data_IF_507598641231
#
_entry.id   IF_507598641231
#
_cell.length_a   1.000
_cell.length_b   1.000
_cell.length_c   1.000
_cell.angle_alpha   90.00
_cell.angle_beta   90.00
_cell.angle_gamma   90.00
#
_symmetry.space_group_name_H-M   'P 1'
#
loop_
_entity.id
_entity.type
_entity.pdbx_description
1 polymer ?
#
# COMPACT_ATOMS: atom_id res chain seq x y z
N UNK A 1 10.20 -8.41 -4.23
CA UNK A 1 9.82 -7.92 -3.00
C UNK A 1 9.26 -9.12 -1.92
N UNK A 2 8.57 -9.53 -1.31
CA UNK A 2 7.81 -10.44 -0.42
C UNK A 2 6.91 -10.92 -1.02
N UNK A 3 6.42 -12.53 -0.82
CA UNK A 3 5.51 -12.79 -1.05
C UNK A 3 4.25 -12.34 -0.41
N UNK A 4 3.08 -12.04 -1.25
CA UNK A 4 1.69 -11.20 -0.36
C UNK A 4 1.17 -12.23 0.82
N UNK A 5 1.01 -12.15 1.90
CA UNK A 5 0.21 -12.77 2.67
C UNK A 5 -1.37 -12.27 2.95
N UNK A 6 -2.16 -12.65 3.23
CA UNK A 6 -3.78 -12.26 3.57
C UNK A 6 -4.01 -12.42 5.05
N UNK A 7 -4.03 -13.60 5.62
CA UNK A 7 -3.73 -14.26 6.69
C UNK A 7 -3.46 -12.75 7.96
N UNK A 8 -4.92 -12.57 8.46
CA UNK A 8 -5.17 -11.62 9.77
C UNK A 8 -3.82 -11.80 10.65
N UNK A 9 -3.09 -12.87 11.43
CA UNK A 9 -1.98 -13.16 12.25
C UNK A 9 -0.58 -12.74 11.41
N UNK A 10 -0.46 -12.71 10.44
CA UNK A 10 0.57 -12.60 9.45
C UNK A 10 0.68 -10.95 9.17
N UNK A 11 -0.32 -10.31 8.99
CA UNK A 11 -0.46 -8.70 9.18
C UNK A 11 -0.76 -7.64 9.97
N UNK A 12 -0.44 -8.76 11.10
CA UNK A 12 -0.73 -8.48 12.58
C UNK A 12 -1.92 -7.65 12.73
N UNK A 13 -2.78 -8.03 12.31
CA UNK A 13 -4.54 -7.72 11.91
C UNK A 13 -5.17 -8.40 13.10
N UNK A 14 -6.22 -7.90 14.40
CA UNK A 14 -6.86 -8.79 14.79
C UNK A 14 -8.00 -8.89 14.28
N UNK A 15 -8.36 -9.86 13.20
CA UNK A 15 -9.50 -10.35 12.83
C UNK A 15 -9.39 -11.89 13.19
N UNK A 16 -10.54 -12.76 13.31
CA UNK A 16 -10.80 -13.94 13.41
C UNK A 16 -10.64 -14.79 11.71
N UNK A 17 -11.22 -14.53 11.09
CA UNK A 17 -11.23 -14.57 9.39
C UNK A 17 -10.63 -13.90 8.95
N UNK A 18 -10.01 -14.00 7.72
CA UNK A 18 -9.40 -13.61 6.56
C UNK A 18 -10.55 -13.22 5.82
N UNK A 19 -10.62 -12.04 5.37
CA UNK A 19 -11.51 -11.27 4.55
C UNK A 19 -10.99 -10.61 3.15
N UNK A 20 -11.57 -10.13 1.92
CA UNK A 20 -11.18 -9.19 1.35
C UNK A 20 -10.78 -7.99 1.83
N UNK A 21 -11.71 -7.36 2.75
CA UNK A 21 -11.93 -6.05 3.03
C UNK A 21 -12.26 -5.92 4.53
N UNK A 22 -11.89 -5.37 5.24
CA UNK A 22 -12.14 -5.08 6.80
C UNK A 22 -12.34 -3.74 7.20
N UNK A 23 -13.56 -3.73 7.90
CA UNK A 23 -13.32 -2.76 8.61
C UNK A 23 -12.67 -1.75 9.74
N UNK A 24 -11.90 -0.77 9.90
CA UNK A 24 -10.89 -0.43 10.54
C UNK A 24 -11.14 1.09 11.05
N UNK A 25 -11.55 1.54 11.80
CA UNK A 25 -11.70 2.98 12.23
C UNK A 25 -12.59 3.44 11.66
N UNK A 26 -13.57 2.78 11.24
CA UNK A 26 -15.03 3.11 10.21
C UNK A 26 -14.68 3.43 8.81
N UNK A 27 -13.43 2.98 8.35
CA UNK A 27 -12.67 2.78 7.24
C UNK A 27 -12.60 1.26 6.56
N UNK A 28 -13.57 0.83 4.91
CA UNK A 28 -13.32 -0.10 4.69
C UNK A 28 -11.92 -0.05 3.97
N UNK A 29 -10.79 -0.93 4.06
CA UNK A 29 -9.49 -1.29 3.68
C UNK A 29 -9.49 -2.41 3.12
N UNK A 30 -8.70 -2.90 2.46
CA UNK A 30 -7.97 -4.23 2.30
C UNK A 30 -6.82 -4.39 2.99
N UNK A 31 -6.48 -5.40 3.83
CA UNK A 31 -5.22 -5.66 3.85
C UNK A 31 -4.62 -6.73 3.73
N UNK A 32 -3.37 -6.35 3.96
CA UNK A 32 -2.07 -7.51 2.92
C UNK A 32 -1.04 -7.39 3.71
N UNK A 33 0.11 -8.32 4.01
CA UNK A 33 1.85 -8.36 4.06
C UNK A 33 2.53 -8.26 2.88
N UNK A 34 4.09 -8.19 2.60
CA UNK A 34 4.58 -8.44 1.56
C UNK A 34 5.99 -8.30 2.15
N UNK A 35 5.77 -8.64 3.33
CA UNK A 35 7.08 -8.09 4.74
C UNK A 35 7.02 -7.01 5.46
N UNK A 36 5.64 -6.28 5.41
CA UNK A 36 5.29 -5.04 6.13
C UNK A 36 3.70 -5.34 6.02
N UNK A 37 3.12 -4.80 7.02
CA UNK A 37 1.75 -4.88 7.27
C UNK A 37 1.48 -3.63 6.06
N UNK A 38 0.78 -3.54 5.61
CA UNK A 38 -0.62 -2.24 4.65
C UNK A 38 -2.16 -2.63 4.61
N UNK A 39 -2.57 -1.58 4.97
CA UNK A 39 -3.94 -1.27 4.62
C UNK A 39 -4.33 -0.34 2.93
N UNK A 40 -5.00 -0.63 2.12
CA UNK A 40 -5.65 -0.25 1.18
C UNK A 40 -6.40 0.07 0.97
N UNK A 41 -7.01 1.37 0.83
CA UNK A 41 -8.75 2.16 0.58
C UNK A 41 -8.62 2.27 -0.40
N UNK A 42 -9.99 1.79 -1.31
CA UNK A 42 -10.30 2.53 -2.22
C UNK A 42 -10.73 4.50 -2.04
N UNK A 43 -10.15 5.21 -3.44
CA UNK A 43 -10.54 6.36 -2.82
C UNK A 43 -11.21 6.96 -4.34
N UNK A 44 -12.02 8.14 -4.56
CA UNK A 44 -12.65 8.61 -5.90
C UNK A 44 -11.73 9.59 -6.47
N UNK A 45 -10.76 10.35 -5.03
CA UNK A 45 -10.00 11.11 -5.92
C UNK A 45 -8.41 11.33 -4.55
N UNK A 46 -7.76 11.43 -4.88
CA UNK A 46 -6.53 10.95 -4.29
C UNK A 46 -6.03 12.76 -3.57
N UNK A 47 -6.41 13.73 -4.21
CA UNK A 47 -6.46 14.85 -4.23
C UNK A 47 -7.07 15.46 -2.89
N UNK A 48 -8.05 14.99 -3.02
CA UNK A 48 -9.31 15.32 -2.12
C UNK A 48 -9.94 14.85 -0.92
N UNK A 49 -8.76 13.82 -0.94
CA UNK A 49 -8.85 13.07 0.91
C UNK A 49 -8.02 13.38 1.31
N UNK A 50 -8.25 13.22 2.63
CA UNK A 50 -7.86 13.85 3.78
C UNK A 50 -6.78 13.11 4.35
N UNK A 51 -5.31 12.73 4.06
CA UNK A 51 -4.46 11.07 3.96
C UNK A 51 -4.57 10.91 5.36
N UNK A 52 -3.82 12.27 5.95
CA UNK A 52 -3.43 12.36 7.52
C UNK A 52 -3.99 11.69 8.45
N UNK A 53 -5.00 12.29 8.38
CA UNK A 53 -6.45 12.05 9.24
C UNK A 53 -6.94 11.01 9.32
N UNK A 54 -7.30 10.59 8.44
CA UNK A 54 -7.80 9.27 8.10
C UNK A 54 -6.85 7.98 8.43
N UNK A 55 -5.21 8.16 8.12
CA UNK A 55 -4.14 7.29 8.35
C UNK A 55 -3.97 7.31 9.94
N UNK A 56 -3.90 8.05 10.14
CA UNK A 56 -3.48 8.29 11.75
C UNK A 56 -4.65 7.74 12.26
N UNK A 57 -5.94 7.72 12.06
CA UNK A 57 -7.30 6.78 12.80
C UNK A 57 -7.36 5.27 12.34
N UNK A 58 -6.82 5.13 10.84
CA UNK A 58 -6.67 3.54 10.66
C UNK A 58 -5.21 2.80 11.65
N UNK A 59 -4.25 3.82 11.65
CA UNK A 59 -2.63 3.30 12.29
C UNK A 59 -3.09 2.94 14.09
N UNK A 60 -4.02 3.91 14.71
CA UNK A 60 -4.08 4.17 16.05
C UNK A 60 -5.06 2.96 16.33
N UNK A 61 -5.98 2.59 15.11
CA UNK A 61 -6.79 1.08 15.50
C UNK A 61 -5.90 0.27 16.32
N UNK A 62 -7.30 -0.22 17.53
CA UNK A 62 -6.60 -1.34 18.25
C UNK A 62 -6.47 -3.17 17.21
N UNK A 63 -7.02 -2.58 16.03
CA UNK A 63 -7.21 -3.88 15.40
C UNK A 63 -5.69 -3.75 14.83
N UNK A 64 -4.79 -2.81 14.73
CA UNK A 64 -3.67 -3.02 14.46
C UNK A 64 -2.53 -2.66 15.57
N UNK A 65 -2.43 -3.40 16.51
CA UNK A 65 -1.04 -3.07 17.25
C UNK A 65 -0.22 -2.96 16.89
N UNK A 66 0.63 -3.87 15.87
CA UNK A 66 1.76 -2.88 15.15
C UNK A 66 1.48 -1.65 14.12
N UNK A 67 0.52 -1.45 14.02
CA UNK A 67 -0.04 0.13 13.22
C UNK A 67 0.33 -0.72 11.66
N UNK A 68 0.33 -0.18 10.59
CA UNK A 68 0.04 -0.33 8.94
C UNK A 68 0.84 0.64 8.35
N UNK A 69 1.04 0.74 7.09
CA UNK A 69 1.71 1.57 5.84
C UNK A 69 0.11 1.58 5.21
N UNK A 70 -0.42 2.72 5.43
CA UNK A 70 -2.07 3.11 4.71
C UNK A 70 -1.84 3.56 3.06
N UNK A 71 -2.36 3.20 2.84
CA UNK A 71 -2.23 3.45 0.56
C UNK A 71 -3.81 3.51 0.51
N UNK A 72 -3.95 5.21 -0.22
CA UNK A 72 -4.88 5.62 -0.89
C UNK A 72 -4.75 5.23 -2.09
N UNK A 73 -5.75 4.55 -2.73
CA UNK A 73 -5.90 4.12 -4.56
C UNK A 73 -7.09 4.79 -4.60
N UNK A 74 -6.61 5.76 -6.02
CA UNK A 74 -7.56 6.12 -6.80
C UNK A 74 -7.36 5.39 -8.63
N UNK A 75 -8.09 4.44 -8.71
CA UNK A 75 -8.14 3.62 -10.31
C UNK A 75 -8.45 4.57 -11.34
N UNK A 76 -7.74 4.84 -11.86
CA UNK A 76 -7.67 5.91 -13.62
C UNK A 76 -8.13 4.62 -14.18
N UNK A 77 -7.82 3.71 -14.66
CA UNK A 77 -8.07 2.59 -15.26
C UNK A 77 -7.81 1.50 -14.98
N UNK A 78 -8.07 0.15 -15.89
CA UNK A 78 -7.56 -1.34 -15.28
C UNK A 78 -5.79 -1.10 -15.33
N UNK A 79 -5.11 -0.59 -15.91
CA UNK A 79 -3.79 -0.85 -16.18
C UNK A 79 -3.11 0.70 -15.48
N UNK A 80 -3.39 1.79 -14.54
CA UNK A 80 -3.39 2.60 -14.34
C UNK A 80 -3.97 3.25 -13.01
N UNK A 81 -3.11 3.78 -11.72
CA UNK A 81 -3.92 4.58 -10.57
C UNK A 81 -3.10 5.45 -10.17
N UNK A 82 -3.35 6.30 -9.29
CA UNK A 82 -2.98 7.26 -8.69
C UNK A 82 -2.57 6.64 -7.12
N UNK A 83 -1.77 6.32 -6.48
CA UNK A 83 -1.59 6.34 -5.42
C UNK A 83 -0.77 7.67 -4.28
N UNK A 84 -1.59 7.68 -3.22
CA UNK A 84 -0.70 8.11 -1.82
C UNK A 84 -0.46 6.95 -0.29
N UNK A 85 0.14 7.15 -0.14
CA UNK A 85 1.21 6.09 0.82
C UNK A 85 1.16 7.36 2.24
N UNK A 86 0.61 6.79 3.42
CA UNK A 86 0.97 7.18 4.63
C UNK A 86 1.59 6.20 5.53
N UNK A 87 2.84 6.11 5.83
CA UNK A 87 4.00 5.27 6.22
C UNK A 87 4.44 5.33 7.67
N UNK A 88 4.15 3.83 8.38
CA UNK A 88 3.79 3.81 9.34
C UNK A 88 5.70 4.21 10.36
N UNK A 89 5.32 5.24 11.07
CA UNK A 89 6.82 5.92 11.33
C UNK A 89 7.08 6.97 11.18
N UNK A 90 7.14 7.52 9.52
CA UNK A 90 7.59 8.26 8.51
C UNK A 90 6.51 9.20 7.99
N UNK A 91 4.91 9.28 8.17
CA UNK A 91 4.06 9.64 7.32
C UNK A 91 3.71 9.91 6.26
N UNK A 92 3.55 10.98 5.98
CA UNK A 92 3.14 10.76 4.19
C UNK A 92 4.59 10.93 3.38
N UNK A 93 5.07 9.80 2.84
CA UNK A 93 5.87 9.86 1.73
C UNK A 93 5.93 10.56 0.15
N UNK A 94 6.74 11.06 -0.31
CA UNK A 94 7.29 10.64 -1.86
C UNK A 94 6.62 9.97 -3.06
N UNK A 95 7.35 8.64 -2.19
CA UNK A 95 6.97 7.23 -2.79
C UNK A 95 7.08 5.70 -2.00
N UNK A 96 6.57 4.76 -2.02
CA UNK A 96 6.73 3.63 -0.93
C UNK A 96 6.39 2.84 -1.96
N UNK A 97 7.50 1.73 -2.43
CA UNK A 97 7.62 0.97 -3.34
C UNK A 97 6.61 -0.06 -2.99
N UNK A 98 6.82 -0.33 -1.29
CA UNK A 98 5.99 -1.72 -0.50
C UNK A 98 4.69 -1.60 -0.82
N UNK A 99 4.12 0.04 -0.57
CA UNK A 99 2.61 0.48 -0.66
C UNK A 99 2.08 0.28 -2.26
N UNK A 100 3.13 0.73 -2.97
CA UNK A 100 2.48 0.74 -4.77
C UNK A 100 2.70 -0.94 -4.86
N UNK A 101 3.08 -1.65 -4.45
CA UNK A 101 2.93 -3.46 -4.72
C UNK A 101 1.62 -3.76 -3.82
N UNK A 102 1.57 -3.47 -2.60
CA UNK A 102 0.01 -3.73 -1.96
C UNK A 102 -1.23 -3.38 -2.61
N UNK A 103 -1.08 -1.87 -2.75
CA UNK A 103 -2.22 -0.96 -3.67
C UNK A 103 -2.56 -1.99 -5.01
N UNK A 104 -1.55 -2.51 -5.74
CA UNK A 104 -1.87 -3.28 -7.21
C UNK A 104 -2.26 -4.65 -6.53
N UNK A 105 -1.77 -5.13 -5.70
CA UNK A 105 -2.29 -6.74 -5.80
C UNK A 105 -3.77 -6.49 -4.79
N UNK A 106 -3.87 -5.51 -4.04
CA UNK A 106 -5.43 -5.92 -3.86
C UNK A 106 -6.48 -5.28 -4.55
N UNK A 107 -6.05 -4.36 -5.93
CA UNK A 107 -7.17 -4.09 -6.79
C UNK A 107 -6.98 -4.81 -7.92
N UNK A 108 -6.05 -5.78 -8.17
CA UNK A 108 -6.34 -7.22 -8.60
C UNK A 108 -7.34 -8.13 -8.22
N UNK A 109 -6.50 -8.69 -6.83
CA UNK A 109 -7.65 -9.62 -6.14
C UNK A 109 -9.14 -8.83 -6.09
N UNK A 110 -9.39 -7.72 -6.22
CA UNK A 110 -10.54 -7.02 -6.04
C UNK A 110 -11.55 -7.20 -7.34
N UNK A 111 -10.48 -7.74 -8.87
CA UNK A 111 -11.28 -7.82 -9.58
C UNK A 111 -11.43 -5.90 -10.81
N UNK A 112 -10.37 -4.91 -10.28
CA UNK A 112 -10.62 -3.82 -10.44
C UNK A 112 -9.18 -3.31 -11.71
N UNK A 113 -8.21 -4.38 -11.41
CA UNK A 113 -7.27 -4.02 -12.06
C UNK A 113 -6.52 -5.43 -12.87
N UNK A 114 -5.92 -4.97 -14.04
CA UNK A 114 -4.83 -6.07 -14.13
C UNK A 114 -3.83 -6.60 -13.47
N UNK A 115 -3.05 -7.59 -14.64
CA UNK A 115 -1.41 -8.31 -14.01
C UNK A 115 -0.76 -7.12 -14.04
N UNK A 116 -0.69 -6.10 -14.63
CA UNK A 116 0.67 -5.12 -15.00
C UNK A 116 -0.34 -3.66 -15.18
N UNK A 117 0.66 -2.80 -14.10
CA UNK A 117 -0.39 -1.62 -13.60
C UNK A 117 1.08 -0.12 -13.36
N UNK A 118 0.63 0.42 -13.91
CA UNK A 118 1.46 1.90 -13.29
C UNK A 118 0.61 2.79 -12.38
N UNK A 119 1.55 2.94 -11.31
CA UNK A 119 1.40 3.38 -10.00
C UNK A 119 1.48 4.96 -10.07
N UNK A 120 1.00 5.88 -10.02
CA UNK A 120 1.50 7.45 -10.24
C UNK A 120 1.47 7.26 -8.84
N UNK A 121 3.10 8.11 -7.74
CA UNK A 121 3.07 8.11 -6.50
C UNK A 121 3.47 9.83 -6.92
N UNK A 122 3.61 10.67 -5.71
CA UNK A 122 4.02 11.79 -5.47
C UNK A 122 5.63 12.24 -6.02
N UNK A 123 6.23 11.04 -5.64
CA UNK A 123 7.80 11.17 -6.57
C UNK A 123 8.44 10.46 -7.65
N UNK A 124 6.77 9.89 -8.26
CA UNK A 124 6.97 9.59 -10.16
C UNK A 124 6.04 8.36 -9.69
N UNK A 125 6.84 7.94 -11.06
CA UNK A 125 6.03 6.21 -11.64
C UNK A 125 6.70 5.44 -11.10
N UNK A 126 5.57 4.02 -11.09
CA UNK A 126 5.89 2.61 -10.90
C UNK A 126 5.39 1.88 -11.48
N UNK A 127 6.09 1.02 -12.60
CA UNK A 127 5.37 -0.26 -12.96
C UNK A 127 5.52 -1.56 -11.84
N UNK A 128 4.05 -1.63 -11.90
CA UNK A 128 3.78 -3.14 -10.92
C UNK A 128 3.42 -4.41 -11.87
N UNK A 129 3.90 -5.30 -11.66
CA UNK A 129 3.90 -6.63 -12.42
C UNK A 129 3.48 -7.19 -11.11
N UNK A 130 2.22 -7.86 -11.22
CA UNK A 130 1.39 -9.09 -10.43
C UNK A 130 0.99 -10.27 -10.81
N UNK A 131 1.56 -11.27 -10.84
CA UNK A 131 1.84 -12.33 -12.32
C UNK A 131 1.06 -13.66 -11.53
N UNK A 132 0.19 -14.53 -12.22
CA UNK A 132 -0.73 -15.37 -11.68
C UNK A 132 0.17 -16.62 -10.81
N UNK A 133 1.75 -16.10 -10.26
CA UNK A 133 2.47 -17.21 -9.50
C UNK A 133 2.50 -16.44 -7.83
N UNK A 134 1.87 -15.06 -7.87
CA UNK A 134 2.04 -14.32 -6.74
C UNK A 134 3.26 -13.71 -6.69
N UNK A 135 4.05 -13.75 -7.74
CA UNK A 135 4.97 -12.96 -7.54
C UNK A 135 4.67 -11.15 -7.86
N UNK A 136 5.45 -10.25 -7.47
CA UNK A 136 5.37 -8.91 -7.93
C UNK A 136 6.69 -8.57 -8.24
N UNK A 137 7.01 -7.67 -9.26
CA UNK A 137 7.79 -7.31 -9.52
C UNK A 137 7.77 -5.49 -9.56
N UNK A 138 8.43 -4.81 -9.15
CA UNK A 138 8.13 -3.39 -9.15
C UNK A 138 9.80 -2.42 -9.84
N UNK A 139 9.39 -1.96 -10.79
CA UNK A 139 10.04 -1.52 -11.67
C UNK A 139 10.24 0.43 -11.61
N UNK A 140 10.94 0.94 -11.38
CA UNK A 140 11.11 2.52 -11.41
C UNK A 140 12.60 2.65 -10.96
N UNK A 141 12.94 4.25 -11.37
CA UNK A 141 13.74 4.99 -11.49
C UNK A 141 14.66 4.74 -10.15
N UNK A 142 16.08 4.85 -10.33
CA UNK A 142 17.04 4.68 -8.82
C UNK A 142 18.00 5.98 -9.45
N UNK A 143 18.69 6.92 -8.26
CA UNK A 143 19.47 7.31 -8.61
C UNK A 143 20.34 7.65 -7.22
N UNK A 144 21.92 7.46 -8.14
CA UNK A 144 22.82 7.85 -7.43
C UNK A 144 23.09 9.83 -6.88
N UNK A 145 22.76 9.89 -5.75
CA UNK A 145 22.92 11.59 -4.97
C UNK A 145 24.44 12.19 -5.15
N UNK A 146 24.68 11.40 -3.56
CA UNK A 146 26.21 11.35 -3.24
C UNK A 146 26.70 10.32 -2.22
N UNK A 147 28.19 10.33 -2.36
CA UNK A 147 29.21 9.43 -0.80
C UNK A 147 29.52 9.88 -0.03
N UNK A 148 29.29 9.79 1.18
CA UNK A 148 29.73 10.56 2.63
C UNK A 148 30.06 9.60 3.42
N UNK A 149 31.20 9.98 4.58
CA UNK A 149 31.68 9.33 5.61
C UNK A 149 31.06 10.23 6.86
N UNK A 150 30.68 9.16 8.06
CA UNK A 150 29.78 9.84 9.31
C UNK A 150 31.12 9.28 10.15
N UNK A 151 31.07 9.86 11.71
CA UNK A 151 31.78 9.52 12.67
C UNK A 151 30.71 9.78 13.49
N UNK A 152 30.63 8.44 14.06
CA UNK A 152 29.33 7.83 15.14
C UNK A 152 29.65 8.04 16.33
#
# INVERSE_FOLDING_TARGET
>A
MGEPNFNPINIPLRAMQQENTYEIAGFEVATLSIGNPHCVMLVNDVNTVNVQDIAIQIQQSELLPNQANVGFMQVLNANEINLRVYERGAGETLACGSGACAAVISGVRAGLLDSTVVAHLRGGDALIEYTENEHVFLSGPAQFVYEGQIEI
#
